data_IF_497341984433
#
_entry.id   IF_497341984433
#
_cell.length_a   1.000
_cell.length_b   1.000
_cell.length_c   1.000
_cell.angle_alpha   90.00
_cell.angle_beta   90.00
_cell.angle_gamma   90.00
#
_symmetry.space_group_name_H-M   'P 1'
#
loop_
_entity.id
_entity.type
_entity.pdbx_description
1 polymer ?
#
# COMPACT_ATOMS: atom_id res chain seq x y z
N UNK A 1 4.98 -18.65 17.54
CA UNK A 1 5.38 -17.75 19.06
C UNK A 1 4.27 -17.20 19.93
N UNK A 2 3.32 -16.73 18.82
CA UNK A 2 1.74 -16.50 19.86
C UNK A 2 0.81 -17.50 20.81
N UNK A 3 0.80 -18.81 20.20
CA UNK A 3 -0.06 -19.97 20.65
C UNK A 3 0.53 -20.64 22.15
N UNK A 4 1.88 -20.12 22.44
CA UNK A 4 2.70 -20.80 23.58
C UNK A 4 2.47 -19.46 24.85
N UNK A 5 2.37 -18.02 24.19
CA UNK A 5 2.49 -17.06 24.92
C UNK A 5 0.82 -17.42 25.96
N UNK A 6 -0.24 -17.74 25.52
CA UNK A 6 -1.44 -17.68 25.93
C UNK A 6 -2.26 -18.18 26.77
N UNK A 7 -1.50 -19.91 26.15
CA UNK A 7 -1.46 -21.21 26.95
C UNK A 7 -1.11 -20.99 28.71
N UNK A 8 -0.05 -20.03 29.05
CA UNK A 8 0.95 -19.46 30.09
C UNK A 8 0.51 -18.87 30.78
N UNK A 9 -0.46 -18.14 30.12
CA UNK A 9 -1.23 -16.98 30.60
C UNK A 9 -2.46 -17.37 31.26
N UNK A 10 -3.07 -18.58 30.69
CA UNK A 10 -4.53 -18.79 31.20
C UNK A 10 -3.78 -20.16 32.28
N UNK A 11 -2.70 -20.97 32.61
CA UNK A 11 -2.41 -21.55 33.24
C UNK A 11 -2.15 -20.74 34.31
N UNK A 12 -1.49 -20.12 34.74
CA UNK A 12 -1.58 -18.55 35.83
C UNK A 12 -2.67 -18.37 36.46
N UNK A 13 -3.82 -17.82 35.20
CA UNK A 13 -5.22 -17.45 35.68
C UNK A 13 -5.69 -18.58 36.06
N UNK A 14 -5.54 -19.91 35.87
CA UNK A 14 -6.35 -20.84 36.38
C UNK A 14 -6.10 -21.31 37.70
N UNK A 15 -4.68 -20.77 38.26
CA UNK A 15 -3.87 -21.02 39.49
C UNK A 15 -3.90 -19.75 40.33
N UNK A 16 -4.20 -18.96 39.76
CA UNK A 16 -4.99 -17.84 40.84
C UNK A 16 -6.07 -18.12 41.24
N UNK A 17 -7.02 -18.46 40.31
CA UNK A 17 -8.39 -18.83 40.97
C UNK A 17 -8.44 -20.00 41.54
N UNK A 18 -8.12 -20.25 41.17
CA UNK A 18 -7.88 -22.09 42.38
C UNK A 18 -7.22 -21.70 43.80
N UNK A 19 -6.07 -20.92 43.66
CA UNK A 19 -5.32 -20.29 44.78
C UNK A 19 -6.44 -19.24 46.11
N UNK A 20 -7.27 -18.77 45.19
CA UNK A 20 -8.45 -17.94 45.83
C UNK A 20 -10.17 -18.87 46.61
N UNK A 21 -10.12 -19.51 45.56
CA UNK A 21 -11.24 -20.80 46.06
C UNK A 21 -10.56 -21.74 47.30
N UNK A 22 -9.39 -22.05 47.38
CA UNK A 22 -8.84 -23.30 48.35
C UNK A 22 -8.56 -22.05 49.45
N UNK A 23 -8.38 -21.45 49.47
CA UNK A 23 -8.45 -20.07 50.72
C UNK A 23 -9.58 -19.87 50.90
N UNK A 24 -10.85 -19.50 49.98
CA UNK A 24 -12.60 -19.28 50.15
C UNK A 24 -12.53 -20.90 51.23
N UNK A 25 -12.34 -21.85 50.64
CA UNK A 25 -12.99 -22.87 51.31
C UNK A 25 -12.15 -23.50 52.87
N UNK A 26 -11.09 -23.23 52.97
CA UNK A 26 -9.73 -23.25 54.10
C UNK A 26 -10.67 -21.84 55.57
N UNK A 27 -11.24 -20.99 54.62
CA UNK A 27 -11.35 -19.48 55.53
C UNK A 27 -12.43 -20.11 56.19
N UNK A 28 -13.88 -20.79 55.26
CA UNK A 28 -15.45 -21.16 55.61
C UNK A 28 -15.28 -22.21 56.81
N UNK A 29 -14.17 -23.07 56.40
CA UNK A 29 -14.23 -24.75 57.01
C UNK A 29 -13.58 -24.10 58.63
N UNK A 30 -12.73 -22.82 58.73
CA UNK A 30 -11.89 -22.28 60.00
C UNK A 30 -12.89 -21.24 60.43
N UNK A 31 -14.05 -20.51 60.02
CA UNK A 31 -14.81 -19.89 60.65
C UNK A 31 -15.83 -19.36 59.52
N UNK A 32 -16.57 -20.13 59.62
CA UNK A 32 -18.45 -19.72 58.50
C UNK A 32 -19.00 -18.39 59.21
N UNK A 33 -18.47 -17.83 60.07
CA UNK A 33 -19.49 -16.69 60.84
C UNK A 33 -18.20 -15.35 60.60
N UNK A 34 -16.97 -16.00 59.83
CA UNK A 34 -16.01 -15.09 59.74
C UNK A 34 -16.09 -14.25 57.68
N UNK A 35 -17.01 -13.17 57.49
CA UNK A 35 -16.54 -12.40 56.22
C UNK A 35 -15.83 -12.64 55.38
N UNK A 36 -14.09 -13.19 56.13
CA UNK A 36 -13.47 -13.61 54.67
C UNK A 36 -13.25 -14.47 54.11
N UNK A 37 -13.93 -15.69 53.91
CA UNK A 37 -14.27 -16.68 53.06
C UNK A 37 -15.62 -16.60 52.04
N UNK A 38 -16.31 -15.66 52.54
CA UNK A 38 -17.31 -15.51 51.37
C UNK A 38 -16.60 -14.16 50.86
N UNK A 39 -15.92 -13.52 51.35
CA UNK A 39 -15.12 -12.47 50.28
C UNK A 39 -13.74 -12.66 49.40
N UNK A 40 -13.60 -13.71 49.67
CA UNK A 40 -13.02 -14.89 48.67
C UNK A 40 -13.09 -15.26 47.61
N UNK A 41 -14.37 -16.00 47.39
CA UNK A 41 -15.61 -16.35 46.79
C UNK A 41 -15.91 -15.34 45.77
N UNK A 42 -16.13 -14.48 46.25
CA UNK A 42 -16.63 -13.09 45.54
C UNK A 42 -15.77 -12.50 44.66
N UNK A 43 -14.10 -12.56 45.33
CA UNK A 43 -13.05 -12.12 44.49
C UNK A 43 -12.65 -13.25 43.21
N UNK A 44 -12.83 -14.61 43.95
CA UNK A 44 -12.48 -15.48 42.85
C UNK A 44 -13.84 -15.28 41.62
N UNK A 45 -14.94 -14.92 42.02
CA UNK A 45 -15.96 -14.91 41.22
C UNK A 45 -15.57 -13.65 40.11
N UNK A 46 -15.35 -12.82 40.82
CA UNK A 46 -14.99 -11.48 39.77
C UNK A 46 -13.87 -11.70 39.01
N UNK A 47 -12.67 -12.50 39.46
CA UNK A 47 -12.14 -12.62 38.29
C UNK A 47 -12.40 -13.57 37.70
N UNK A 48 -13.14 -14.49 37.79
CA UNK A 48 -13.69 -15.51 36.46
C UNK A 48 -14.59 -15.25 35.40
N UNK A 49 -14.98 -13.69 35.84
CA UNK A 49 -15.72 -13.00 35.31
C UNK A 49 -14.39 -11.96 34.19
N UNK A 50 -13.59 -11.98 35.06
CA UNK A 50 -12.41 -10.78 34.41
C UNK A 50 -11.54 -11.79 33.23
N UNK A 51 -11.60 -13.00 33.76
CA UNK A 51 -10.68 -13.54 32.59
C UNK A 51 -11.27 -14.55 31.59
N UNK A 52 -13.24 -14.36 31.98
CA UNK A 52 -14.04 -14.53 30.43
C UNK A 52 -14.00 -16.18 30.98
N UNK A 53 -13.85 -17.13 32.29
CA UNK A 53 -14.58 -18.45 32.33
C UNK A 53 -16.06 -18.32 32.31
N UNK A 54 -16.82 -17.66 32.39
CA UNK A 54 -18.32 -17.30 32.76
C UNK A 54 -18.59 -16.70 31.18
N UNK A 55 -18.15 -16.76 30.54
CA UNK A 55 -18.65 -16.53 29.01
C UNK A 55 -19.87 -17.44 28.27
N UNK A 56 -19.26 -18.61 28.80
CA UNK A 56 -20.20 -19.75 28.36
C UNK A 56 -21.05 -20.45 29.42
N UNK A 57 -22.43 -20.44 29.60
CA UNK A 57 -22.89 -20.89 30.95
C UNK A 57 -22.79 -20.18 32.23
N UNK A 58 -22.77 -18.90 32.16
CA UNK A 58 -22.50 -18.20 33.52
C UNK A 58 -23.60 -18.30 34.67
N UNK A 59 -25.08 -18.86 34.60
CA UNK A 59 -25.92 -19.00 35.09
C UNK A 59 -25.65 -20.38 35.95
N UNK A 60 -25.22 -21.38 35.38
CA UNK A 60 -24.83 -22.51 35.71
C UNK A 60 -23.57 -22.41 36.65
N UNK A 61 -22.58 -22.00 36.16
CA UNK A 61 -21.53 -22.16 36.86
C UNK A 61 -21.73 -21.14 38.12
N UNK A 62 -22.28 -20.06 38.18
CA UNK A 62 -22.94 -19.59 39.22
C UNK A 62 -23.28 -20.32 40.52
N UNK A 63 -24.44 -20.69 39.73
CA UNK A 63 -25.09 -21.86 40.51
C UNK A 63 -24.57 -22.84 41.84
N UNK A 64 -23.76 -23.84 40.49
CA UNK A 64 -22.42 -24.42 40.98
C UNK A 64 -21.52 -24.26 42.54
N UNK A 65 -21.16 -22.63 41.97
CA UNK A 65 -20.21 -21.90 43.55
C UNK A 65 -21.07 -21.82 44.46
N UNK A 66 -22.48 -21.48 44.31
CA UNK A 66 -23.37 -21.17 45.16
C UNK A 66 -24.00 -22.64 45.79
N UNK A 67 -23.89 -23.61 45.49
CA UNK A 67 -23.84 -24.91 45.95
C UNK A 67 -22.85 -25.10 46.58
N UNK A 68 -21.16 -25.38 46.51
CA UNK A 68 -20.03 -25.50 46.67
C UNK A 68 -20.15 -24.40 48.18
N UNK A 69 -20.25 -22.76 48.15
CA UNK A 69 -20.53 -22.48 49.51
C UNK A 69 -21.44 -23.26 51.04
N UNK A 70 -23.01 -23.52 50.06
CA UNK A 70 -23.37 -23.93 51.04
C UNK A 70 -23.18 -25.50 51.71
N UNK A 71 -22.50 -25.81 50.74
CA UNK A 71 -21.98 -27.68 51.37
C UNK A 71 -20.80 -27.50 52.26
N UNK A 72 -19.87 -26.06 52.00
CA UNK A 72 -18.50 -25.70 52.94
C UNK A 72 -19.04 -24.91 54.28
N UNK A 73 -20.05 -24.47 53.94
CA UNK A 73 -20.94 -24.12 55.45
C UNK A 73 -21.43 -25.07 56.29
N UNK A 74 -22.07 -26.13 56.07
CA UNK A 74 -22.89 -26.97 56.90
C UNK A 74 -21.90 -27.70 57.20
N UNK A 75 -20.66 -27.96 56.56
CA UNK A 75 -19.68 -28.84 56.71
C UNK A 75 -18.60 -28.33 58.13
N UNK A 76 -18.65 -26.89 57.86
CA UNK A 76 -18.18 -26.40 59.04
C UNK A 76 -19.03 -25.99 60.32
N UNK A 77 -20.26 -26.39 60.25
CA UNK A 77 -21.03 -25.83 61.43
C UNK A 77 -21.27 -27.28 61.76
N UNK A 78 -21.33 -28.93 61.22
CA UNK A 78 -21.19 -30.05 61.44
C UNK A 78 -19.79 -30.42 62.37
N UNK A 79 -18.66 -29.75 61.87
CA UNK A 79 -17.34 -30.03 62.55
C UNK A 79 -17.15 -29.04 63.93
N UNK A 80 -18.02 -27.87 63.88
CA UNK A 80 -17.64 -27.08 65.13
C UNK A 80 -18.86 -27.17 65.97
N UNK A 81 -19.82 -28.41 65.79
CA UNK A 81 -21.07 -28.69 66.59
C UNK A 81 -21.78 -27.46 67.35
N UNK A 82 -21.85 -26.32 66.41
CA UNK A 82 -22.46 -25.05 66.56
C UNK A 82 -23.60 -24.58 66.16
N UNK A 83 -24.49 -25.45 66.31
CA UNK A 83 -26.51 -25.54 65.97
C UNK A 83 -26.82 -23.60 66.68
N UNK A 84 -26.41 -23.21 65.75
CA UNK A 84 -27.18 -21.99 65.57
C UNK A 84 -27.70 -22.05 64.13
N UNK A 85 -29.28 -22.13 64.44
CA UNK A 85 -30.10 -21.95 63.31
C UNK A 85 -30.46 -20.33 62.71
N UNK A 86 -29.98 -20.41 61.80
CA UNK A 86 -30.46 -19.45 61.38
C UNK A 86 -29.34 -18.10 60.56
N UNK A 87 -27.88 -18.58 60.69
CA UNK A 87 -26.20 -18.00 60.57
C UNK A 87 -26.58 -18.00 58.89
N UNK A 88 -26.43 -19.35 58.36
CA UNK A 88 -26.48 -20.04 57.02
C UNK A 88 -27.66 -18.77 56.17
N UNK A 89 -28.98 -18.54 56.18
CA UNK A 89 -29.68 -17.98 55.72
C UNK A 89 -28.98 -16.41 55.39
N UNK A 90 -28.19 -15.85 56.36
CA UNK A 90 -27.52 -14.44 56.34
C UNK A 90 -26.50 -14.40 55.28
N UNK A 91 -26.17 -15.61 55.30
CA UNK A 91 -24.45 -15.71 54.15
C UNK A 91 -25.42 -16.08 52.51
N UNK A 92 -26.33 -16.81 52.48
CA UNK A 92 -27.06 -17.18 51.40
C UNK A 92 -27.80 -15.41 50.98
N UNK A 93 -28.07 -15.34 51.42
CA UNK A 93 -28.58 -13.82 51.33
C UNK A 93 -27.30 -12.59 50.51
N UNK A 94 -26.70 -12.53 51.37
CA UNK A 94 -25.48 -11.78 51.30
C UNK A 94 -24.59 -12.16 49.77
N UNK A 95 -24.34 -13.34 49.45
CA UNK A 95 -23.80 -14.14 48.16
C UNK A 95 -24.62 -13.91 47.45
N UNK A 96 -25.85 -13.91 47.47
CA UNK A 96 -26.85 -14.08 46.27
C UNK A 96 -26.54 -12.26 45.44
N UNK A 97 -26.74 -11.59 46.62
CA UNK A 97 -26.42 -9.56 46.73
C UNK A 97 -25.50 -9.55 46.18
N UNK A 98 -24.30 -10.11 46.61
CA UNK A 98 -22.88 -10.20 45.77
C UNK A 98 -22.76 -10.23 43.85
N UNK A 99 -23.04 -11.69 44.39
CA UNK A 99 -23.50 -12.06 42.65
C UNK A 99 -24.32 -11.33 42.00
N UNK A 100 -25.21 -11.05 42.27
CA UNK A 100 -26.36 -10.14 41.56
C UNK A 100 -25.34 -9.02 41.08
N UNK A 101 -24.32 -8.13 41.83
CA UNK A 101 -24.23 -6.97 42.24
C UNK A 101 -22.53 -7.42 40.85
N UNK A 102 -22.25 -7.80 40.92
CA UNK A 102 -21.10 -8.95 40.30
C UNK A 102 -21.62 -8.95 38.42
N UNK A 103 -22.77 -9.44 38.73
CA UNK A 103 -23.20 -9.62 37.36
C UNK A 103 -23.64 -8.34 36.81
N UNK A 104 -24.36 -7.81 37.26
CA UNK A 104 -24.58 -6.26 36.60
C UNK A 104 -23.60 -5.28 36.20
N UNK A 105 -22.54 -5.09 36.91
CA UNK A 105 -21.24 -4.59 36.81
C UNK A 105 -20.97 -5.15 35.66
N UNK A 106 -20.23 -6.37 35.64
CA UNK A 106 -19.92 -7.10 34.55
C UNK A 106 -20.78 -6.74 33.03
N UNK A 107 -22.41 -6.74 33.13
CA UNK A 107 -22.65 -6.79 31.81
C UNK A 107 -22.55 -5.55 31.64
N UNK A 108 -22.73 -4.65 32.63
CA UNK A 108 -22.55 -2.84 32.22
C UNK A 108 -21.00 -2.57 31.76
N UNK A 109 -20.03 -3.29 31.98
CA UNK A 109 -18.35 -2.88 31.34
C UNK A 109 -18.54 -3.88 30.10
N UNK A 110 -18.74 -4.76 29.81
CA UNK A 110 -19.35 -5.39 28.65
C UNK A 110 -19.82 -4.36 27.60
N UNK A 111 -21.15 -4.39 27.96
CA UNK A 111 -22.03 -2.98 26.56
C UNK A 111 -21.07 -1.84 26.51
N UNK A 112 -19.83 -1.16 27.58
CA UNK A 112 -19.45 -0.17 27.20
C UNK A 112 -17.96 -0.82 26.81
N UNK A 113 -17.18 -2.08 26.40
CA UNK A 113 -16.55 -2.26 25.67
C UNK A 113 -16.63 -2.33 24.33
N UNK A 114 -18.09 -3.67 24.03
CA UNK A 114 -18.86 -3.66 22.67
C UNK A 114 -19.28 -2.38 22.01
N UNK A 115 -19.45 -1.21 22.89
CA UNK A 115 -19.75 0.38 22.08
C UNK A 115 -18.54 0.99 21.97
N UNK A 116 -17.18 0.49 22.32
CA UNK A 116 -16.05 1.31 21.57
C UNK A 116 -15.57 0.21 20.86
N UNK A 117 -16.15 -0.77 20.89
CA UNK A 117 -15.71 -1.69 19.56
C UNK A 117 -16.39 -1.37 18.46
N UNK A 118 -17.37 -0.93 18.27
CA UNK A 118 -18.51 -0.91 17.19
C UNK A 118 -17.99 0.70 16.77
N UNK A 119 -17.61 1.94 17.56
CA UNK A 119 -17.66 3.12 17.28
C UNK A 119 -15.59 2.66 17.06
N UNK A 120 -14.87 2.00 17.01
CA UNK A 120 -13.44 1.54 16.29
C UNK A 120 -13.96 1.41 14.80
N UNK A 121 -14.94 -0.06 14.97
CA UNK A 121 -15.24 -0.06 13.50
C UNK A 121 -15.68 0.94 12.33
N UNK A 122 -16.44 1.26 12.98
CA UNK A 122 -17.13 2.24 12.38
C UNK A 122 -15.71 3.24 11.79
N UNK A 123 -15.03 3.78 13.18
CA UNK A 123 -13.91 4.05 12.00
C UNK A 123 -13.39 3.74 11.07
N UNK A 124 -12.71 2.28 11.43
CA UNK A 124 -12.01 1.86 10.55
C UNK A 124 -12.71 1.65 8.84
N UNK A 125 -13.93 1.54 9.01
CA UNK A 125 -14.51 0.95 7.70
C UNK A 125 -14.70 2.81 6.97
N UNK A 126 -14.99 3.91 7.83
CA UNK A 126 -14.18 4.98 7.13
C UNK A 126 -13.12 5.42 6.58
N UNK A 127 -12.07 4.65 7.23
CA UNK A 127 -10.78 5.39 6.85
C UNK A 127 -10.39 3.88 5.39
N UNK A 128 -11.00 2.90 5.66
CA UNK A 128 -10.98 2.29 4.47
C UNK A 128 -11.79 2.27 3.20
N UNK A 129 -12.91 3.59 3.64
CA UNK A 129 -13.53 4.14 2.35
C UNK A 129 -12.47 5.01 2.12
N UNK A 130 -12.07 5.90 2.14
CA UNK A 130 -11.42 6.89 1.88
C UNK A 130 -10.01 6.29 1.27
N UNK A 131 -8.99 5.34 2.13
CA UNK A 131 -7.71 4.50 0.66
C UNK A 131 -8.55 4.10 -0.13
N UNK A 132 -9.68 3.63 -0.55
CA UNK A 132 -10.36 3.07 -1.72
C UNK A 132 -10.52 4.30 -2.47
N UNK A 133 -10.69 5.42 -1.99
CA UNK A 133 -10.87 6.82 -3.34
C UNK A 133 -9.66 7.30 -3.66
N UNK A 134 -8.62 7.47 -2.65
CA UNK A 134 -7.62 7.69 -2.69
C UNK A 134 -6.77 7.01 -3.63
N UNK A 135 -6.94 5.00 -3.97
CA UNK A 135 -6.09 4.23 -4.49
C UNK A 135 -6.90 4.71 -5.98
N UNK A 136 -7.80 4.55 -6.18
CA UNK A 136 -8.82 5.41 -7.86
C UNK A 136 -8.31 6.65 -8.02
N UNK A 137 -7.87 7.44 -7.59
CA UNK A 137 -7.02 8.72 -7.65
C UNK A 137 -5.65 8.31 -8.20
N UNK A 138 -5.04 7.60 -7.32
CA UNK A 138 -3.59 7.31 -7.97
C UNK A 138 -3.64 6.33 -8.72
N UNK A 139 -4.94 5.49 -9.38
CA UNK A 139 -5.02 5.10 -10.71
C UNK A 139 -4.87 5.76 -12.06
N UNK A 140 -5.62 6.64 -11.60
CA UNK A 140 -6.04 7.76 -12.85
C UNK A 140 -5.06 8.66 -12.46
N UNK A 141 -4.55 9.05 -11.83
CA UNK A 141 -3.17 9.67 -12.67
C UNK A 141 -1.96 8.98 -12.78
N UNK A 142 -1.11 7.59 -12.71
CA UNK A 142 -0.75 6.70 -13.13
C UNK A 142 -1.00 6.58 -14.76
N UNK A 143 -2.48 6.60 -14.91
CA UNK A 143 -2.92 6.56 -16.38
C UNK A 143 -2.29 8.03 -17.46
N UNK A 144 -2.42 8.75 -16.60
CA UNK A 144 -2.32 9.84 -17.39
C UNK A 144 -0.73 10.21 -17.60
N UNK A 145 0.34 9.74 -16.41
CA UNK A 145 1.55 10.10 -16.53
C UNK A 145 2.30 9.03 -17.69
N UNK A 146 1.30 7.82 -17.79
CA UNK A 146 1.86 6.95 -18.89
C UNK A 146 1.76 7.28 -20.07
N UNK A 147 0.45 8.31 -20.48
CA UNK A 147 0.04 8.69 -21.46
C UNK A 147 1.22 10.09 -21.79
N UNK A 148 1.66 10.13 -20.77
CA UNK A 148 2.27 11.66 -20.85
C UNK A 148 3.91 11.25 -21.45
N UNK A 149 4.43 10.15 -20.55
CA UNK A 149 5.39 9.44 -21.15
C UNK A 149 5.33 9.18 -22.74
N UNK A 150 4.38 8.75 -23.00
CA UNK A 150 4.18 7.90 -24.32
C UNK A 150 4.20 8.97 -25.38
N UNK A 151 3.74 10.46 -24.88
CA UNK A 151 4.26 11.37 -25.92
C UNK A 151 5.37 11.82 -25.91
N UNK A 152 6.37 12.07 -24.61
CA UNK A 152 8.00 12.25 -24.78
C UNK A 152 8.42 11.38 -25.73
N UNK A 153 8.04 10.09 -25.60
CA UNK A 153 8.88 9.47 -26.12
C UNK A 153 8.77 9.20 -27.72
N UNK A 154 7.30 9.57 -28.20
CA UNK A 154 6.94 10.02 -29.26
C UNK A 154 8.02 11.16 -30.16
N UNK A 155 7.36 12.85 -29.05
CA UNK A 155 8.25 13.55 -29.53
C UNK A 155 9.72 13.35 -29.64
N UNK A 156 10.48 12.35 -28.55
CA UNK A 156 11.74 12.57 -28.73
C UNK A 156 12.40 11.62 -30.14
N UNK A 157 11.56 10.64 -30.39
CA UNK A 157 11.81 10.40 -31.38
C UNK A 157 11.68 10.79 -33.09
N UNK A 158 10.74 11.89 -32.83
CA UNK A 158 10.64 13.07 -34.01
C UNK A 158 11.88 14.01 -34.08
N UNK A 159 12.13 14.41 -32.60
CA UNK A 159 13.44 15.15 -32.47
C UNK A 159 14.69 14.19 -32.72
N UNK A 160 14.66 12.87 -32.58
CA UNK A 160 15.84 12.31 -33.16
C UNK A 160 16.05 12.33 -34.75
N UNK A 161 14.86 11.96 -35.41
CA UNK A 161 14.66 11.94 -37.03
C UNK A 161 15.04 13.74 -37.38
N UNK A 162 14.60 14.43 -36.45
CA UNK A 162 15.40 15.70 -36.81
C UNK A 162 16.68 16.01 -36.82
N UNK A 163 17.38 15.44 -36.10
CA UNK A 163 18.79 15.97 -35.21
C UNK A 163 19.65 14.52 -36.12
N UNK A 164 19.23 13.80 -36.89
CA UNK A 164 20.02 12.79 -37.48
C UNK A 164 20.84 13.79 -38.14
N UNK A 165 22.29 13.32 -37.96
CA UNK A 165 23.18 14.33 -38.81
C UNK A 165 23.31 14.42 -39.79
N UNK A 166 22.77 15.42 -40.52
CA UNK A 166 22.58 15.80 -42.31
C UNK A 166 24.28 15.68 -42.49
N UNK A 167 24.50 14.10 -42.65
CA UNK A 167 25.73 14.32 -43.41
C UNK A 167 26.46 14.66 -44.69
N UNK A 168 27.20 15.25 -45.19
CA UNK A 168 28.31 15.87 -46.35
C UNK A 168 27.81 14.43 -47.19
N UNK A 169 27.43 14.12 -48.23
CA UNK A 169 27.79 12.91 -49.21
C UNK A 169 28.47 12.97 -49.73
N UNK A 170 29.20 11.85 -49.46
CA UNK A 170 31.09 11.18 -50.14
C UNK A 170 30.67 11.44 -52.12
N UNK A 171 30.89 12.60 -52.46
CA UNK A 171 30.97 12.59 -53.75
C UNK A 171 31.85 11.87 -54.94
N UNK A 172 32.48 11.30 -54.05
CA UNK A 172 33.94 10.53 -54.64
C UNK A 172 33.23 8.64 -54.87
N UNK A 173 32.30 8.32 -54.07
CA UNK A 173 31.66 7.58 -53.73
C UNK A 173 30.65 7.44 -55.37
N UNK A 174 30.40 8.37 -55.86
CA UNK A 174 29.31 8.20 -56.53
C UNK A 174 29.97 8.61 -58.11
N UNK A 175 31.40 8.79 -57.98
CA UNK A 175 32.27 8.69 -59.30
C UNK A 175 31.56 10.24 -60.05
N UNK A 176 31.45 10.86 -59.25
CA UNK A 176 31.35 12.41 -59.49
C UNK A 176 32.60 12.97 -60.05
N UNK A 177 33.20 13.68 -61.08
CA UNK A 177 34.15 14.14 -61.73
C UNK A 177 34.30 15.75 -60.62
N UNK A 178 35.41 15.99 -60.83
CA UNK A 178 35.96 17.53 -60.65
C UNK A 178 35.05 18.67 -61.59
N UNK A 179 34.59 18.23 -62.41
CA UNK A 179 33.77 19.23 -63.30
C UNK A 179 32.37 19.11 -62.87
N UNK A 180 31.78 17.56 -62.95
CA UNK A 180 30.56 17.77 -62.40
C UNK A 180 30.43 18.54 -60.35
N UNK A 181 31.93 18.07 -59.86
CA UNK A 181 31.74 18.78 -58.39
C UNK A 181 31.43 20.04 -58.55
N UNK A 182 32.40 20.76 -59.03
CA UNK A 182 32.17 22.03 -59.56
C UNK A 182 30.74 22.35 -60.11
N UNK A 183 30.11 22.11 -61.17
CA UNK A 183 28.60 22.13 -61.58
C UNK A 183 27.52 22.16 -59.97
N UNK A 184 27.64 20.92 -59.70
CA UNK A 184 27.16 20.41 -57.83
C UNK A 184 27.12 21.95 -56.88
N UNK A 185 28.39 22.29 -57.13
CA UNK A 185 29.26 23.22 -56.08
C UNK A 185 28.25 24.74 -56.50
N UNK A 186 28.37 25.42 -57.85
CA UNK A 186 28.06 26.36 -58.10
C UNK A 186 26.27 26.41 -58.03
N UNK A 187 25.60 24.67 -58.11
CA UNK A 187 24.35 24.63 -58.11
C UNK A 187 23.63 24.98 -56.53
N UNK A 188 24.53 24.23 -55.41
CA UNK A 188 24.22 24.66 -54.39
C UNK A 188 24.63 25.73 -53.46
N UNK A 189 25.71 26.66 -53.59
CA UNK A 189 25.69 27.62 -53.23
C UNK A 189 24.63 29.16 -53.83
N UNK A 190 23.68 28.75 -55.12
CA UNK A 190 23.37 29.58 -55.87
C UNK A 190 21.97 28.91 -56.40
N UNK A 191 21.12 28.65 -55.26
CA UNK A 191 19.95 27.55 -55.87
C UNK A 191 19.06 28.43 -56.72
N UNK A 192 19.13 29.85 -57.17
CA UNK A 192 17.98 30.17 -58.34
C UNK A 192 18.79 30.55 -59.55
N UNK A 193 20.23 30.48 -59.62
CA UNK A 193 20.92 30.41 -61.18
C UNK A 193 20.15 29.51 -62.40
N UNK A 194 20.45 29.96 -63.46
CA UNK A 194 19.79 29.30 -64.34
C UNK A 194 20.94 28.61 -65.07
N UNK A 195 20.27 27.61 -66.02
CA UNK A 195 21.55 26.94 -66.26
C UNK A 195 22.55 27.52 -67.30
N UNK A 196 22.15 28.68 -67.69
CA UNK A 196 22.90 29.84 -68.66
C UNK A 196 23.98 30.53 -67.49
N UNK A 197 23.30 30.89 -66.43
CA UNK A 197 24.13 31.76 -65.44
C UNK A 197 25.26 30.96 -64.79
N UNK A 198 24.77 29.53 -64.61
CA UNK A 198 25.89 28.42 -64.00
C UNK A 198 26.80 28.37 -65.47
N UNK A 199 26.61 28.54 -66.25
CA UNK A 199 27.45 28.23 -67.24
C UNK A 199 28.48 29.59 -67.98
N UNK A 200 28.02 30.68 -67.26
CA UNK A 200 28.87 32.20 -67.75
C UNK A 200 29.72 31.87 -66.35
N UNK A 201 29.22 31.37 -64.83
CA UNK A 201 29.55 31.38 -63.94
C UNK A 201 30.98 30.55 -63.61
N UNK A 202 30.83 29.22 -64.59
CA UNK A 202 31.82 28.57 -64.80
C UNK A 202 33.18 28.40 -66.00
N UNK A 203 32.69 29.55 -66.97
CA UNK A 203 33.74 29.40 -68.15
C UNK A 203 32.88 28.79 -69.07
N UNK A 204 31.58 27.95 -69.12
CA UNK A 204 31.74 26.91 -70.20
C UNK A 204 30.47 27.05 -70.99
N UNK A 205 29.92 26.33 -72.24
CA UNK A 205 28.81 26.47 -72.35
C UNK A 205 27.84 25.79 -71.87
N UNK A 206 26.32 26.64 -72.32
CA UNK A 206 25.03 26.24 -71.55
C UNK A 206 24.45 24.37 -71.45
N UNK A 207 24.83 24.43 -72.85
CA UNK A 207 25.03 22.63 -73.59
C UNK A 207 25.65 21.95 -72.27
N UNK A 208 26.96 22.40 -71.98
CA UNK A 208 27.78 21.46 -70.81
C UNK A 208 27.08 21.28 -70.03
N UNK A 209 26.88 22.17 -69.42
CA UNK A 209 25.77 22.40 -68.13
C UNK A 209 24.76 21.39 -68.04
N UNK A 210 23.65 20.97 -69.31
CA UNK A 210 22.91 19.94 -69.59
C UNK A 210 23.08 18.81 -69.24
N UNK A 211 24.58 18.66 -70.08
CA UNK A 211 24.84 17.63 -70.03
C UNK A 211 25.18 16.69 -68.73
N UNK A 212 26.34 17.85 -67.64
CA UNK A 212 26.72 17.82 -66.37
C UNK A 212 25.40 17.52 -65.19
N UNK A 213 24.66 17.99 -65.08
CA UNK A 213 22.95 17.87 -65.03
C UNK A 213 22.82 16.77 -65.02
N UNK A 214 22.46 16.13 -66.06
CA UNK A 214 22.22 14.56 -66.67
C UNK A 214 22.75 13.79 -65.94
N UNK A 215 24.05 13.82 -66.11
CA UNK A 215 25.03 13.19 -65.79
C UNK A 215 25.02 12.68 -64.22
N UNK A 216 24.93 13.81 -63.24
CA UNK A 216 25.31 14.42 -61.75
C UNK A 216 23.86 13.38 -61.74
N UNK A 217 22.62 13.35 -61.91
CA UNK A 217 21.44 12.92 -61.81
C UNK A 217 21.03 11.21 -61.56
N UNK A 218 21.73 10.86 -62.82
CA UNK A 218 22.25 9.95 -63.13
C UNK A 218 23.27 8.93 -62.04
N UNK A 219 24.49 9.49 -61.73
CA UNK A 219 25.66 9.50 -60.55
C UNK A 219 25.25 9.37 -59.29
N UNK A 220 23.60 10.08 -59.11
CA UNK A 220 23.39 10.50 -57.52
C UNK A 220 21.56 9.44 -57.70
N UNK A 221 21.46 9.01 -58.86
CA UNK A 221 20.03 8.10 -58.36
C UNK A 221 18.98 9.11 -58.26
N UNK A 222 19.06 10.70 -58.64
CA UNK A 222 17.90 11.65 -58.39
C UNK A 222 17.23 12.04 -59.51
N UNK A 223 16.04 12.09 -58.97
CA UNK A 223 14.95 12.73 -60.47
C UNK A 223 14.96 14.36 -61.10
N UNK A 224 15.87 15.14 -60.53
CA UNK A 224 15.99 16.71 -60.79
C UNK A 224 16.83 17.48 -59.84
N UNK A 225 17.27 18.68 -60.31
CA UNK A 225 17.40 19.60 -60.13
C UNK A 225 17.67 19.62 -58.29
N UNK A 226 16.08 19.83 -57.88
CA UNK A 226 15.86 20.23 -56.63
C UNK A 226 16.29 19.55 -55.44
N UNK A 227 16.09 17.75 -56.20
CA UNK A 227 16.68 16.56 -55.47
C UNK A 227 18.24 16.59 -55.20
N UNK A 228 18.79 17.24 -56.27
CA UNK A 228 20.26 17.28 -55.85
C UNK A 228 20.65 18.28 -55.09
N UNK A 229 20.38 19.45 -55.31
CA UNK A 229 20.78 20.13 -54.24
C UNK A 229 20.07 19.84 -52.93
N UNK A 230 18.58 19.31 -52.45
CA UNK A 230 18.66 19.05 -51.35
C UNK A 230 19.69 17.97 -50.80
N UNK A 231 19.88 16.87 -51.66
CA UNK A 231 21.35 15.58 -51.42
C UNK A 231 22.64 16.24 -51.22
N UNK A 232 23.03 17.07 -51.77
CA UNK A 232 24.20 18.10 -52.12
C UNK A 232 24.36 19.14 -51.10
N UNK A 233 23.46 20.01 -51.07
CA UNK A 233 23.97 21.15 -50.09
C UNK A 233 24.56 21.36 -49.09
N UNK A 234 24.53 20.33 -48.51
CA UNK A 234 25.49 20.31 -47.03
C UNK A 234 27.29 20.30 -47.46
N UNK A 235 27.47 19.45 -48.24
CA UNK A 235 28.80 19.20 -48.83
C UNK A 235 29.27 21.26 -49.04
N UNK A 236 28.55 22.13 -49.11
CA UNK A 236 28.62 23.53 -49.27
C UNK A 236 28.08 24.54 -48.81
N UNK A 237 27.18 24.20 -47.72
CA UNK A 237 27.23 24.96 -46.90
C UNK A 237 28.05 25.54 -45.77
N UNK A 238 28.63 26.36 -45.95
CA UNK A 238 29.78 27.04 -44.96
C UNK A 238 28.40 27.44 -44.24
N UNK A 239 29.20 26.11 -42.13
CA UNK A 239 27.63 27.13 -40.97
C UNK A 239 28.33 28.16 -40.87
N UNK A 240 27.18 28.87 -40.68
CA UNK A 240 27.62 30.18 -40.15
C UNK A 240 27.56 29.66 -38.92
N UNK A 241 29.64 29.91 -37.86
CA UNK A 241 29.67 29.52 -36.89
C UNK A 241 28.51 30.18 -35.89
N UNK A 242 27.56 28.61 -35.17
CA UNK A 242 27.00 29.38 -33.82
C UNK A 242 27.83 29.98 -33.27
N UNK A 243 27.12 31.62 -32.97
CA UNK A 243 27.41 32.16 -31.63
C UNK A 243 26.18 31.93 -30.58
#
# INVERSE_FOLDING_TARGET
MFITRNFKTRIIQLIQIFILFANAAIAIIDGYETFNGIGFVILSVALCYKYGYFNRHARLKLFLIGIFVVLFIELSVFLKQDVKLGIGLNYIIYLIFFLSFIHISYTDEIRKILKIETKVNEKIESIEEELRTLTYELEGYQAIVKEKETRINNLNHDIEKLNEPWTPIDLGKYKISEQEERTIRELCQNTELTNKEIAAALGVKEGTIKQNLNRIYKKLGVANRQKTIELCQQNYLTHPLKN
#
